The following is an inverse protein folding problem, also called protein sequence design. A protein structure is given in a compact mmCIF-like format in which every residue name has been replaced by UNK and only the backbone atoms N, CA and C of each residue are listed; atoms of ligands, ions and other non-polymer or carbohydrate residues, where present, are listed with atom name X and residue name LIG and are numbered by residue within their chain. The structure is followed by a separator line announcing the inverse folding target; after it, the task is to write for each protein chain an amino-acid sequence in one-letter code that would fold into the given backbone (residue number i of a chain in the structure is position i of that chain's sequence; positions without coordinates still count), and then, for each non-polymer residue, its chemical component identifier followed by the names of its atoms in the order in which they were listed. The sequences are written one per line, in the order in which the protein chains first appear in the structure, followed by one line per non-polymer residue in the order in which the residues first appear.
data_IF_889486451657
#
_entry.id   IF_889486451657
#
_cell.length_a   1.000
_cell.length_b   1.000
_cell.length_c   1.000
_cell.angle_alpha   90.00
_cell.angle_beta   90.00
_cell.angle_gamma   90.00
#
_symmetry.space_group_name_H-M   'P 1'
#
loop_
_entity.id
_entity.type
_entity.pdbx_description
1 polymer ?
#
# COMPACT_ATOMS: atom_id res chain seq x y z
N UNK A 1 -12.32 -8.47 29.06
CA UNK A 1 -12.62 -10.14 28.57
C UNK A 1 -11.47 -10.55 29.51
N UNK A 2 -11.28 -11.52 29.86
CA UNK A 2 -10.15 -12.33 30.62
C UNK A 2 -9.53 -12.75 29.50
N UNK A 3 -7.95 -11.86 29.67
CA UNK A 3 -6.22 -12.43 28.65
C UNK A 3 -6.40 -14.05 29.31
N UNK A 4 -6.42 -14.61 28.06
CA UNK A 4 -5.60 -15.94 28.02
C UNK A 4 -4.36 -16.00 28.62
N UNK A 5 -3.78 -16.78 29.31
CA UNK A 5 -2.54 -16.55 30.16
C UNK A 5 -1.31 -16.89 29.74
N UNK A 6 -1.46 -17.33 28.47
CA UNK A 6 -0.42 -18.07 26.91
C UNK A 6 0.19 -17.49 25.78
N UNK A 7 -0.72 -15.66 25.83
CA UNK A 7 -0.19 -14.75 24.83
C UNK A 7 0.15 -13.57 25.10
N UNK A 8 1.47 -13.46 24.82
CA UNK A 8 2.09 -11.85 25.09
C UNK A 8 1.54 -11.28 23.26
N UNK A 9 0.68 -10.01 23.39
CA UNK A 9 0.98 -9.18 23.02
C UNK A 9 2.08 -8.60 22.75
N UNK A 10 2.40 -7.20 21.39
CA UNK A 10 3.26 -6.61 21.73
C UNK A 10 3.77 -5.88 23.19
N UNK A 11 2.82 -5.38 23.22
CA UNK A 11 3.50 -4.57 24.22
C UNK A 11 3.31 -5.19 25.79
N UNK A 12 3.19 -6.43 26.21
CA UNK A 12 3.29 -7.34 27.06
C UNK A 12 5.19 -8.13 26.33
N UNK A 13 5.42 -8.08 25.63
CA UNK A 13 6.69 -8.19 24.97
C UNK A 13 7.88 -7.53 25.06
N UNK A 14 7.84 -6.14 24.89
CA UNK A 14 8.63 -4.69 25.26
C UNK A 14 8.57 -5.17 26.94
N UNK A 15 7.02 -4.59 27.96
CA UNK A 15 7.94 -5.03 29.21
C UNK A 15 8.16 -6.15 29.81
N UNK A 16 8.31 -7.73 28.82
CA UNK A 16 8.75 -8.38 29.58
C UNK A 16 10.66 -8.64 29.31
N UNK A 17 10.75 -7.58 28.29
CA UNK A 17 12.34 -7.29 27.85
C UNK A 17 12.68 -6.54 29.25
N UNK A 18 11.89 -5.44 29.64
CA UNK A 18 12.83 -4.34 30.85
C UNK A 18 12.51 -5.39 32.09
N UNK A 19 11.33 -5.94 32.23
CA UNK A 19 11.26 -7.04 33.81
C UNK A 19 12.16 -7.48 33.79
N UNK A 20 12.40 -8.33 32.62
CA UNK A 20 13.56 -9.54 32.72
C UNK A 20 15.30 -9.22 32.41
N UNK A 21 15.58 -8.01 32.52
CA UNK A 21 16.74 -7.23 32.38
C UNK A 21 17.37 -7.75 31.02
N UNK A 22 17.08 -8.61 30.15
CA UNK A 22 17.95 -8.65 29.26
C UNK A 22 18.85 -7.36 28.81
N UNK A 23 20.27 -7.88 28.50
CA UNK A 23 21.06 -6.87 28.07
C UNK A 23 21.80 -7.80 26.43
N UNK A 24 21.60 -6.96 25.81
CA UNK A 24 21.98 -7.41 24.09
C UNK A 24 23.40 -7.02 24.16
N UNK A 25 24.29 -7.66 23.72
CA UNK A 25 25.57 -7.59 23.42
C UNK A 25 25.87 -6.50 21.79
N UNK A 26 25.76 -5.27 22.32
CA UNK A 26 25.96 -4.14 21.30
C UNK A 26 26.78 -3.17 21.97
N UNK A 27 27.38 -2.31 21.30
CA UNK A 27 27.64 -0.78 21.76
C UNK A 27 27.55 0.23 21.25
N UNK A 28 26.31 0.12 20.13
CA UNK A 28 26.08 1.08 19.86
C UNK A 28 24.54 1.18 19.83
N UNK A 29 23.72 1.82 19.97
CA UNK A 29 22.14 2.03 20.31
C UNK A 29 21.56 3.23 19.30
N UNK A 30 21.40 3.07 18.12
CA UNK A 30 20.35 4.04 17.16
C UNK A 30 19.12 3.61 17.44
N UNK A 31 18.84 4.90 17.26
CA UNK A 31 17.00 4.89 17.72
C UNK A 31 16.41 6.14 16.54
N UNK A 32 15.57 5.69 15.46
CA UNK A 32 15.22 6.51 14.55
C UNK A 32 13.72 6.75 14.62
N UNK A 33 13.34 7.53 14.11
CA UNK A 33 11.97 8.21 14.21
C UNK A 33 11.45 8.44 15.83
N UNK A 34 12.32 8.41 16.75
CA UNK A 34 11.94 8.66 17.95
C UNK A 34 10.81 9.62 18.48
N UNK A 35 10.32 10.35 17.98
CA UNK A 35 8.94 11.34 18.11
C UNK A 35 7.84 10.74 18.64
N UNK A 36 8.09 9.40 17.73
CA UNK A 36 6.88 8.31 17.42
C UNK A 36 6.66 7.27 18.60
N UNK A 37 7.46 7.10 19.81
CA UNK A 37 7.81 6.04 20.66
C UNK A 37 6.49 6.59 21.84
N UNK A 38 6.16 5.46 22.27
CA UNK A 38 5.39 5.43 23.51
C UNK A 38 6.20 5.39 24.73
N UNK A 39 5.51 5.60 25.89
CA UNK A 39 6.49 5.49 27.28
C UNK A 39 7.32 4.41 27.42
N UNK A 40 6.39 3.31 27.17
CA UNK A 40 6.86 1.93 27.65
C UNK A 40 7.93 1.64 27.03
N UNK A 41 8.43 2.00 25.47
CA UNK A 41 9.13 1.85 23.66
C UNK A 41 10.38 2.81 24.86
N UNK A 42 10.13 4.16 25.46
CA UNK A 42 11.11 4.90 25.55
C UNK A 42 11.71 4.00 27.09
N UNK A 43 11.25 3.77 28.13
CA UNK A 43 11.51 2.73 28.98
C UNK A 43 12.53 1.96 28.46
N UNK A 44 12.26 0.91 27.51
CA UNK A 44 12.97 0.14 27.17
C UNK A 44 13.93 0.65 26.17
N UNK A 45 14.36 2.00 25.84
CA UNK A 45 15.43 2.83 25.24
C UNK A 45 16.34 3.08 26.44
N UNK A 46 15.76 3.34 27.04
CA UNK A 46 17.07 3.90 28.30
C UNK A 46 17.41 2.71 28.70
N UNK A 47 16.78 1.60 29.48
CA UNK A 47 17.41 -0.02 30.07
C UNK A 47 18.22 -0.37 29.01
N UNK A 48 18.34 -0.25 27.59
CA UNK A 48 19.29 -0.47 26.64
C UNK A 48 20.15 0.21 26.19
N UNK A 49 20.10 1.69 27.16
CA UNK A 49 21.26 2.45 26.83
C UNK A 49 22.41 2.31 27.81
N UNK A 50 21.74 1.81 29.10
CA UNK A 50 22.45 1.86 30.21
C UNK A 50 23.84 0.77 29.90
N UNK A 51 23.92 -0.34 29.01
CA UNK A 51 24.62 -1.28 28.60
C UNK A 51 25.67 -1.14 27.28
N UNK A 52 25.19 -0.28 26.84
CA UNK A 52 25.93 0.36 25.39
C UNK A 52 27.02 1.88 25.58
N UNK A 53 27.81 1.88 24.86
CA UNK A 53 28.96 2.59 24.89
C UNK A 53 28.40 3.90 24.25
N UNK A 54 27.73 3.57 23.07
CA UNK A 54 26.53 5.25 22.49
C UNK A 54 25.52 5.32 22.22
N UNK A 55 25.04 6.43 22.31
CA UNK A 55 23.40 6.49 22.20
C UNK A 55 23.34 6.70 21.25
N UNK A 56 22.85 7.17 20.23
CA UNK A 56 21.88 7.78 18.77
C UNK A 56 20.18 7.84 18.87
N UNK A 57 19.84 9.52 19.29
CA UNK A 57 18.42 9.57 19.05
C UNK A 57 17.97 9.98 17.74
N UNK A 58 17.82 10.01 16.79
CA UNK A 58 16.79 10.49 16.01
C UNK A 58 15.45 10.74 15.59
N UNK A 59 15.10 11.68 15.57
CA UNK A 59 13.52 12.02 15.12
C UNK A 59 13.34 13.35 14.37
N UNK A 60 12.13 13.99 14.25
CA UNK A 60 11.74 15.24 13.89
C UNK A 60 10.45 15.68 15.22
N UNK A 61 10.39 16.12 15.74
CA UNK A 61 8.79 16.66 16.86
C UNK A 61 8.01 17.55 15.92
N UNK A 62 8.48 18.09 14.84
CA UNK A 62 7.29 18.75 13.75
C UNK A 62 6.35 17.67 12.56
N UNK A 63 7.35 16.25 12.81
CA UNK A 63 6.44 14.80 12.17
C UNK A 63 5.52 14.17 13.50
N UNK A 64 5.57 14.57 14.61
CA UNK A 64 4.89 13.83 15.76
C UNK A 64 3.38 14.19 15.16
N UNK A 65 2.95 12.83 14.68
CA UNK A 65 1.40 12.56 14.52
C UNK A 65 0.61 11.19 15.32
N UNK A 66 1.90 10.38 16.13
CA UNK A 66 1.23 9.63 16.62
C UNK A 66 0.68 9.58 17.86
N UNK A 67 0.33 10.60 18.50
CA UNK A 67 0.47 10.87 20.10
C UNK A 67 -1.10 10.41 20.28
N UNK A 68 -1.84 10.28 19.74
CA UNK A 68 -3.28 9.90 19.48
C UNK A 68 -3.34 7.99 19.66
N UNK A 69 -1.82 7.78 19.55
CA UNK A 69 -1.44 5.98 19.34
C UNK A 69 -0.44 5.83 20.52
N UNK A 70 -0.83 7.01 21.91
CA UNK A 70 -0.02 6.83 22.88
C UNK A 70 1.49 7.35 22.93
N UNK A 71 2.08 7.58 21.60
CA UNK A 71 3.71 8.90 21.72
C UNK A 71 3.74 9.75 22.69
N UNK A 72 4.59 9.84 23.00
CA UNK A 72 5.46 11.02 23.94
C UNK A 72 6.18 11.93 23.19
N UNK A 73 6.00 13.18 22.21
CA UNK A 73 7.06 13.71 21.88
C UNK A 73 7.80 14.38 22.56
N UNK A 74 7.24 14.63 24.07
CA UNK A 74 8.50 15.53 24.90
C UNK A 74 9.52 14.82 25.52
N UNK A 75 9.37 13.19 25.51
CA UNK A 75 9.90 12.47 26.13
C UNK A 75 11.47 12.50 25.03
N UNK A 76 11.11 12.48 23.66
CA UNK A 76 12.28 12.73 22.82
C UNK A 76 12.98 14.14 22.73
N UNK A 77 11.95 15.29 23.08
CA UNK A 77 12.60 16.36 22.90
C UNK A 77 13.19 17.01 24.24
N UNK A 78 13.47 16.21 25.17
CA UNK A 78 14.22 16.14 26.69
C UNK A 78 14.69 15.28 26.99
N UNK A 79 15.01 14.49 25.96
CA UNK A 79 16.05 12.98 25.83
C UNK A 79 17.27 13.88 26.69
N UNK A 80 18.38 13.25 27.17
CA UNK A 80 19.62 13.95 27.62
C UNK A 80 20.45 13.44 26.60
N UNK A 81 21.68 14.91 26.35
CA UNK A 81 22.55 14.48 25.53
C UNK A 81 22.96 15.17 24.43
N UNK A 82 23.84 15.72 23.54
CA UNK A 82 24.16 16.26 22.78
C UNK A 82 23.07 16.19 21.67
N UNK A 83 22.30 17.94 21.05
CA UNK A 83 21.51 18.06 20.13
C UNK A 83 22.60 18.53 18.89
N UNK A 84 22.26 17.58 17.72
CA UNK A 84 22.52 18.12 16.67
C UNK A 84 21.10 18.50 15.47
N UNK A 85 21.37 19.41 15.12
CA UNK A 85 20.24 19.49 13.71
C UNK A 85 20.58 19.57 12.62
N UNK A 86 20.11 18.41 11.63
CA UNK A 86 20.67 18.28 9.71
C UNK A 86 19.73 20.05 9.42
N UNK A 87 21.04 20.42 8.88
CA UNK A 87 20.42 21.74 8.39
C UNK A 87 19.54 21.92 6.76
N UNK A 88 20.25 20.88 6.15
CA UNK A 88 19.61 20.94 5.18
C UNK A 88 18.70 19.39 4.46
N UNK A 89 18.01 19.98 3.99
CA UNK A 89 16.68 18.75 3.15
C UNK A 89 17.47 18.46 1.92
N UNK A 90 17.52 17.20 1.47
CA UNK A 90 17.73 16.24 0.47
C UNK A 90 16.29 16.67 -0.28
N UNK A 91 15.39 16.30 0.53
CA UNK A 91 14.38 16.40 -0.26
C UNK A 91 13.15 17.58 -0.47
N UNK A 92 13.07 18.98 0.51
CA UNK A 92 12.46 19.83 0.36
C UNK A 92 12.91 20.37 -0.47
N UNK A 93 12.27 20.98 -1.84
CA UNK A 93 12.55 22.02 -2.93
C UNK A 93 11.97 23.25 -2.52
N UNK A 94 12.64 24.23 -2.98
CA UNK A 94 12.45 25.76 -2.50
C UNK A 94 10.93 26.08 -1.84
N UNK A 95 9.83 26.21 -3.07
CA UNK A 95 8.64 26.66 -2.36
C UNK A 95 7.79 25.43 -1.77
N UNK A 96 8.09 24.39 -1.45
CA UNK A 96 7.47 23.37 -0.94
C UNK A 96 8.23 23.59 0.71
N UNK A 97 10.01 23.95 1.07
CA UNK A 97 10.41 24.31 2.03
C UNK A 97 9.68 25.59 2.62
N UNK A 98 9.16 26.73 1.35
CA UNK A 98 8.87 27.87 2.09
C UNK A 98 7.55 27.21 2.93
N UNK A 99 6.31 26.48 1.82
CA UNK A 99 5.34 26.48 2.37
C UNK A 99 4.96 25.59 4.09
N UNK A 100 6.01 24.55 4.10
CA UNK A 100 6.03 24.13 5.01
C UNK A 100 6.96 25.03 6.29
N UNK A 101 7.43 26.03 5.88
CA UNK A 101 7.85 26.92 7.38
C UNK A 101 6.54 27.80 7.44
N UNK A 102 6.10 28.02 6.58
CA UNK A 102 4.37 28.68 6.72
C UNK A 102 3.74 27.97 7.80
N UNK A 103 3.82 26.33 7.95
CA UNK A 103 2.44 25.31 8.81
C UNK A 103 3.20 25.63 9.99
N UNK A 104 4.66 25.62 9.57
CA UNK A 104 5.50 25.07 11.02
C UNK A 104 5.31 26.73 11.88
N UNK A 105 5.25 27.25 11.73
CA UNK A 105 4.97 28.74 12.11
C UNK A 105 3.56 29.16 13.08
N UNK A 106 2.95 28.78 12.39
CA UNK A 106 1.56 28.40 12.56
C UNK A 106 1.22 27.52 13.81
N UNK A 107 2.07 26.37 13.77
CA UNK A 107 1.62 25.39 15.29
C UNK A 107 2.35 25.58 16.47
N UNK A 108 2.45 27.15 16.54
CA UNK A 108 2.56 27.31 18.30
C UNK A 108 4.62 27.23 18.52
N UNK A 109 4.60 27.51 19.65
CA UNK A 109 5.63 27.17 20.38
C UNK A 109 6.23 26.01 21.23
N UNK A 110 5.85 24.66 20.91
CA UNK A 110 5.80 23.94 21.88
C UNK A 110 6.81 22.97 20.75
N UNK A 111 7.86 23.11 20.19
CA UNK A 111 8.57 22.48 19.50
C UNK A 111 10.05 23.11 19.25
N UNK A 112 10.63 22.23 18.90
CA UNK A 112 12.57 22.29 18.96
C UNK A 112 12.51 23.59 17.78
N UNK A 113 12.78 24.13 18.32
CA UNK A 113 12.99 25.54 17.28
C UNK A 113 14.55 24.94 16.39
N UNK A 114 14.22 24.51 15.39
CA UNK A 114 15.54 24.45 14.31
C UNK A 114 15.52 25.16 13.04
N UNK A 115 16.61 25.90 12.54
CA UNK A 115 16.50 26.14 10.86
C UNK A 115 17.57 25.13 10.10
N UNK A 116 16.69 24.66 8.95
CA UNK A 116 16.69 24.16 7.50
C UNK A 116 16.36 24.63 6.57
N UNK A 117 17.14 24.68 6.05
CA UNK A 117 17.27 24.94 4.04
C UNK A 117 16.42 23.48 3.22
N UNK A 118 16.39 23.93 2.16
CA UNK A 118 15.98 23.58 1.05
C UNK A 118 16.78 22.74 0.34
N UNK A 119 16.83 21.81 -0.28
CA UNK A 119 17.83 21.45 -1.35
C UNK A 119 18.29 22.11 -2.59
N UNK A 120 17.64 23.00 -2.86
CA UNK A 120 17.74 24.55 -3.67
C UNK A 120 17.59 24.12 -4.93
N UNK A 121 16.61 23.27 -5.32
CA UNK A 121 15.58 23.49 -6.37
C UNK A 121 14.38 23.94 -6.69
N UNK A 122 13.96 23.89 -7.56
CA UNK A 122 12.51 25.02 -7.64
C UNK A 122 11.53 23.55 -7.51
N UNK A 123 10.66 23.78 -7.25
CA UNK A 123 9.17 23.22 -6.57
C UNK A 123 7.84 24.33 -6.66
N UNK A 124 7.02 23.44 -7.21
CA UNK A 124 5.72 24.02 -6.93
C UNK A 124 4.63 23.70 -6.06
N UNK A 125 3.61 24.76 -5.38
CA UNK A 125 2.72 24.38 -4.60
C UNK A 125 1.48 24.87 -5.26
N UNK A 126 0.60 24.00 -5.25
CA UNK A 126 -0.55 24.23 -5.97
C UNK A 126 -1.74 23.84 -5.04
N UNK A 127 -3.24 24.43 -5.24
CA UNK A 127 -4.41 24.34 -4.45
C UNK A 127 -5.65 23.70 -5.92
N UNK A 128 -5.60 22.75 -5.62
CA UNK A 128 -6.58 22.53 -6.64
C UNK A 128 -8.28 21.72 -6.01
N UNK A 129 -9.38 22.29 -6.60
CA UNK A 129 -10.76 22.00 -5.94
C UNK A 129 -11.19 20.66 -5.58
N UNK A 130 -10.41 19.39 -5.53
CA UNK A 130 -10.53 18.05 -6.35
C UNK A 130 -9.57 17.46 -6.92
N UNK A 131 -10.00 16.33 -6.85
CA UNK A 131 -9.41 15.56 -7.80
C UNK A 131 -9.59 15.59 -9.48
N UNK A 132 -10.93 16.08 -9.57
CA UNK A 132 -11.07 16.23 -11.18
C UNK A 132 -10.44 17.36 -12.23
N UNK A 133 -9.58 17.91 -10.95
CA UNK A 133 -9.12 19.28 -11.36
C UNK A 133 -7.53 19.05 -11.64
N UNK A 134 -6.99 18.15 -11.13
CA UNK A 134 -5.97 17.51 -10.85
C UNK A 134 -5.26 17.29 -12.45
N UNK A 135 -4.37 17.83 -12.44
CA UNK A 135 -3.99 17.21 -14.51
C UNK A 135 -3.29 16.30 -14.35
N UNK A 136 -3.69 14.86 -14.51
CA UNK A 136 -2.93 13.75 -14.07
C UNK A 136 -2.17 13.30 -15.16
N UNK A 137 -2.48 13.55 -16.43
CA UNK A 137 -1.92 13.83 -17.36
C UNK A 137 -0.40 14.22 -17.54
N UNK A 138 -0.49 15.11 -16.66
CA UNK A 138 1.62 15.21 -16.39
C UNK A 138 2.30 14.11 -15.96
N UNK A 139 3.62 14.38 -16.76
CA UNK A 139 4.38 13.30 -16.34
C UNK A 139 4.81 13.05 -14.77
N UNK A 140 4.96 12.00 -14.25
CA UNK A 140 5.53 11.88 -12.96
C UNK A 140 4.64 10.80 -12.14
N UNK A 141 5.17 9.96 -10.85
CA UNK A 141 4.91 9.75 -9.61
C UNK A 141 3.56 10.61 -8.97
N UNK A 142 2.32 10.41 -9.23
CA UNK A 142 1.54 11.07 -8.07
C UNK A 142 1.44 9.61 -6.57
N UNK A 143 1.27 10.75 -5.49
CA UNK A 143 1.31 10.25 -4.46
C UNK A 143 0.20 11.16 -3.71
N UNK A 144 -0.66 10.17 -3.11
CA UNK A 144 -2.33 11.13 -2.89
C UNK A 144 -2.20 10.34 -1.38
N UNK A 145 -2.39 11.69 -0.56
CA UNK A 145 -2.85 10.96 1.25
C UNK A 145 -4.10 11.59 1.62
N UNK A 146 -3.98 10.70 2.61
CA UNK A 146 -5.76 11.21 2.76
C UNK A 146 -5.38 11.15 4.50
N UNK A 147 -5.86 11.85 5.04
CA UNK A 147 -5.48 11.75 6.79
C UNK A 147 -6.43 10.74 7.82
N UNK A 148 -7.86 10.37 7.54
CA UNK A 148 -8.57 9.44 7.50
C UNK A 148 -8.99 8.55 6.45
N UNK A 149 -9.21 7.20 6.75
CA UNK A 149 -9.95 6.29 5.76
C UNK A 149 -10.64 6.50 4.96
N UNK A 150 -11.53 7.33 5.97
CA UNK A 150 -12.98 7.39 4.97
C UNK A 150 -12.71 7.90 3.85
N UNK A 151 -12.03 9.10 3.91
CA UNK A 151 -11.39 10.60 2.70
C UNK A 151 -10.94 9.06 1.88
N UNK A 152 -9.83 8.83 2.16
CA UNK A 152 -9.18 7.79 1.34
C UNK A 152 -9.74 6.89 0.52
N UNK A 153 -11.15 6.16 0.92
CA UNK A 153 -11.82 5.42 0.47
C UNK A 153 -12.56 6.46 -0.82
N UNK A 154 -12.89 7.68 -0.42
CA UNK A 154 -13.69 8.34 -1.23
C UNK A 154 -12.59 8.81 -2.16
N UNK A 155 -11.46 9.47 -2.19
CA UNK A 155 -9.85 9.28 -3.05
C UNK A 155 -10.22 8.02 -4.31
N UNK A 156 -9.69 6.53 -3.93
CA UNK A 156 -9.71 5.61 -4.06
C UNK A 156 -11.42 5.89 -5.19
N UNK A 157 -12.17 5.67 -4.72
CA UNK A 157 -13.70 5.29 -5.73
C UNK A 157 -13.53 7.01 -6.74
N UNK A 158 -13.11 8.10 -6.31
CA UNK A 158 -12.87 9.05 -7.29
C UNK A 158 -11.72 9.13 -8.40
N UNK A 159 -10.59 8.05 -7.52
CA UNK A 159 -9.47 7.41 -8.84
C UNK A 159 -10.19 6.68 -9.74
N UNK A 160 -10.96 5.95 -9.10
CA UNK A 160 -11.57 4.85 -10.75
C UNK A 160 -12.53 5.26 -11.34
N UNK A 161 -13.52 6.33 -11.13
CA UNK A 161 -14.36 6.62 -11.79
C UNK A 161 -13.31 8.01 -13.08
N UNK A 162 -12.40 8.46 -12.61
CA UNK A 162 -11.44 9.13 -13.62
C UNK A 162 -10.88 8.32 -14.55
N UNK A 163 -10.60 6.76 -14.15
CA UNK A 163 -9.93 5.90 -14.74
C UNK A 163 -8.28 5.80 -14.57
N UNK A 164 -7.68 5.80 -13.75
CA UNK A 164 -6.26 6.61 -12.99
C UNK A 164 -6.48 4.58 -12.29
N UNK A 165 -5.07 4.30 -12.62
CA UNK A 165 -4.68 3.46 -11.73
C UNK A 165 -3.76 3.93 -10.77
N UNK A 166 -3.78 3.10 -9.19
CA UNK A 166 -3.29 3.14 -8.80
C UNK A 166 -3.39 2.05 -7.57
N UNK A 167 -1.81 2.01 -6.58
CA UNK A 167 -1.52 0.98 -5.37
C UNK A 167 -1.89 1.50 -4.20
N UNK A 168 -2.20 1.16 -3.27
CA UNK A 168 -2.40 1.93 -2.07
C UNK A 168 -1.08 1.37 -1.53
N UNK A 169 -0.80 1.81 -0.03
CA UNK A 169 0.45 2.00 0.88
C UNK A 169 0.70 0.26 1.03
N UNK A 170 0.19 -0.63 0.65
CA UNK A 170 0.24 -2.31 1.03
C UNK A 170 0.76 -2.80 -0.27
N UNK A 171 0.81 -2.00 -1.69
CA UNK A 171 0.82 -2.78 -2.85
C UNK A 171 -0.21 -3.09 -3.15
N UNK A 172 -1.62 -2.74 -2.23
CA UNK A 172 -2.41 -3.19 -3.46
C UNK A 172 -3.13 -2.45 -4.75
N UNK A 173 -3.19 -3.51 -5.79
CA UNK A 173 -3.67 -2.90 -7.03
C UNK A 173 -4.84 -2.51 -6.62
N UNK A 174 -5.06 -1.67 -7.95
CA UNK A 174 -6.77 -0.83 -7.80
C UNK A 174 -8.01 -1.64 -8.24
N UNK A 175 -7.18 -2.37 -8.94
CA UNK A 175 -8.21 -3.86 -9.57
C UNK A 175 -7.45 -5.12 -8.93
N UNK A 176 -8.41 -6.28 -8.70
CA UNK A 176 -7.79 -7.89 -8.77
C UNK A 176 -6.99 -7.90 -10.36
N UNK A 177 -5.92 -8.44 -9.70
CA UNK A 177 -4.99 -8.54 -10.41
C UNK A 177 -5.65 -10.00 -11.97
N UNK A 178 -6.12 -10.97 -11.00
CA UNK A 178 -7.07 -12.12 -11.73
C UNK A 178 -8.17 -11.42 -12.73
N UNK A 179 -8.92 -10.84 -12.38
CA UNK A 179 -10.22 -9.94 -13.29
C UNK A 179 -9.74 -9.29 -14.32
N UNK A 180 -8.46 -8.52 -14.33
CA UNK A 180 -7.41 -8.45 -15.42
C UNK A 180 -6.73 -9.88 -16.17
N UNK A 181 -6.37 -10.18 -15.71
CA UNK A 181 -5.22 -11.88 -16.42
C UNK A 181 -6.99 -12.46 -17.27
N UNK A 182 -8.10 -12.76 -16.24
CA UNK A 182 -8.85 -13.39 -17.19
C UNK A 182 -9.84 -12.68 -18.36
N UNK A 183 -9.60 -11.34 -18.41
CA UNK A 183 -10.21 -10.54 -19.79
C UNK A 183 -9.01 -10.63 -20.57
N UNK A 184 -7.87 -10.86 -20.71
CA UNK A 184 -6.53 -11.13 -21.18
C UNK A 184 -6.92 -12.61 -22.02
N UNK A 185 -6.96 -13.29 -21.34
CA UNK A 185 -7.00 -14.58 -21.47
C UNK A 185 -8.49 -15.03 -22.38
N UNK A 186 -9.35 -14.30 -22.20
CA UNK A 186 -11.00 -14.53 -22.85
C UNK A 186 -10.23 -13.87 -24.32
N UNK A 187 -9.96 -12.39 -23.97
CA UNK A 187 -9.70 -12.17 -25.57
C UNK A 187 -8.43 -12.86 -26.25
N UNK A 188 -7.59 -13.43 -26.10
CA UNK A 188 -6.48 -14.21 -26.35
C UNK A 188 -7.10 -15.64 -26.96
N UNK A 189 -8.19 -16.13 -26.27
CA UNK A 189 -9.13 -17.34 -27.40
C UNK A 189 -9.90 -16.99 -28.12
N UNK A 190 -10.87 -15.79 -27.98
CA UNK A 190 -11.17 -15.19 -28.77
C UNK A 190 -11.08 -15.18 -30.29
N UNK A 191 -9.62 -14.24 -29.89
CA UNK A 191 -8.90 -13.97 -31.25
C UNK A 191 -7.98 -15.24 -31.78
N UNK A 192 -8.42 -16.48 -31.57
CA UNK A 192 -7.76 -17.65 -32.17
C UNK A 192 -6.21 -18.55 -31.25
N UNK A 193 -6.27 -17.55 -29.77
CA UNK A 193 -4.92 -17.93 -29.46
C UNK A 193 -5.64 -19.33 -29.08
N UNK A 194 -4.41 -19.65 -28.10
CA UNK A 194 -4.80 -20.44 -26.72
C UNK A 194 -3.96 -20.07 -25.54
N UNK A 195 -4.79 -20.22 -24.79
CA UNK A 195 -4.29 -20.36 -22.76
C UNK A 195 -4.23 -22.35 -22.32
N UNK A 196 -3.58 -22.22 -21.22
CA UNK A 196 -3.19 -23.22 -20.46
C UNK A 196 -4.07 -23.61 -19.46
N UNK A 197 -4.28 -24.72 -18.97
CA UNK A 197 -4.98 -25.31 -17.93
C UNK A 197 -5.21 -24.27 -16.97
N UNK A 198 -4.32 -23.54 -16.34
CA UNK A 198 -4.41 -22.34 -14.86
C UNK A 198 -4.47 -21.43 -15.30
N UNK A 199 -4.51 -21.09 -16.48
CA UNK A 199 -5.01 -19.66 -16.84
C UNK A 199 -6.34 -19.70 -17.45
N UNK A 200 -6.95 -20.85 -18.35
CA UNK A 200 -8.16 -21.47 -18.22
C UNK A 200 -9.09 -21.37 -17.19
N UNK A 201 -8.76 -22.01 -15.68
CA UNK A 201 -9.44 -22.20 -14.60
C UNK A 201 -9.78 -20.74 -13.58
N UNK A 202 -8.50 -19.70 -13.89
CA UNK A 202 -8.40 -18.09 -13.66
C UNK A 202 -9.81 -17.86 -14.29
N UNK A 203 -9.68 -17.48 -15.35
CA UNK A 203 -10.80 -17.16 -16.57
C UNK A 203 -12.68 -17.81 -15.79
N UNK A 204 -11.92 -19.07 -15.39
CA UNK A 204 -13.49 -19.74 -15.54
C UNK A 204 -14.05 -19.06 -14.11
N UNK A 205 -13.45 -18.52 -13.30
CA UNK A 205 -13.54 -18.00 -12.38
C UNK A 205 -14.96 -16.76 -12.52
N UNK A 206 -14.68 -16.17 -13.42
CA UNK A 206 -15.44 -14.75 -13.91
C UNK A 206 -16.56 -15.04 -14.52
N UNK A 207 -16.18 -16.28 -15.68
CA UNK A 207 -17.41 -16.55 -16.34
C UNK A 207 -18.91 -17.33 -16.12
N UNK A 208 -19.90 -17.50 -16.01
CA UNK A 208 -21.24 -17.39 -15.41
C UNK A 208 -21.45 -19.22 -16.20
N UNK A 209 -21.36 -19.24 -17.17
CA UNK A 209 -21.50 -20.56 -17.80
C UNK A 209 -20.50 -21.56 -18.13
N UNK A 210 -20.24 -22.28 -16.74
CA UNK A 210 -19.18 -22.88 -16.44
C UNK A 210 -19.81 -24.62 -15.84
N UNK A 211 -19.67 -25.64 -16.51
CA UNK A 211 -19.58 -26.65 -16.25
C UNK A 211 -19.18 -26.97 -14.65
N UNK A 212 -20.01 -27.87 -13.59
CA UNK A 212 -19.34 -27.81 -12.27
C UNK A 212 -17.93 -28.55 -12.44
N UNK A 213 -17.01 -28.52 -11.93
CA UNK A 213 -15.97 -28.97 -11.45
C UNK A 213 -15.18 -28.42 -12.54
N UNK A 214 -14.80 -27.57 -13.28
CA UNK A 214 -13.91 -27.37 -14.40
C UNK A 214 -13.60 -25.79 -13.60
N UNK A 215 -13.85 -25.18 -12.56
CA UNK A 215 -13.35 -24.22 -11.53
C UNK A 215 -12.26 -24.38 -10.75
N UNK A 216 -11.67 -25.79 -10.73
CA UNK A 216 -10.27 -25.69 -10.24
C UNK A 216 -9.50 -27.05 -10.69
N UNK A 217 -8.01 -26.77 -10.64
CA UNK A 217 -6.83 -26.86 -11.12
C UNK A 217 -6.82 -28.59 -10.40
N UNK A 218 -7.20 -28.86 -9.46
CA UNK A 218 -7.40 -30.10 -8.56
C UNK A 218 -8.46 -30.91 -8.63
N UNK A 219 -9.56 -30.37 -9.71
CA UNK A 219 -10.48 -31.59 -9.97
C UNK A 219 -10.29 -32.11 -11.08
N UNK A 220 -10.59 -33.34 -10.79
CA UNK A 220 -10.50 -34.93 -11.47
C UNK A 220 -10.98 -34.65 -13.00
N UNK A 221 -12.19 -33.68 -13.31
CA UNK A 221 -12.21 -33.30 -14.79
C UNK A 221 -11.55 -32.81 -15.63
N UNK A 222 -10.02 -32.39 -14.80
CA UNK A 222 -9.38 -32.24 -16.00
C UNK A 222 -7.79 -32.99 -16.05
N UNK A 223 -8.33 -34.55 -15.70
CA UNK A 223 -7.17 -35.26 -15.45
C UNK A 223 -6.98 -35.99 -16.92
N UNK A 224 -7.26 -35.80 -17.94
CA UNK A 224 -7.16 -35.90 -19.08
C UNK A 224 -6.28 -34.90 -19.84
N UNK A 225 -5.73 -34.03 -18.96
CA UNK A 225 -5.36 -32.55 -19.38
C UNK A 225 -3.70 -32.46 -18.34
N UNK A 226 -2.51 -32.67 -19.48
CA UNK A 226 -1.00 -32.23 -18.96
C UNK A 226 -1.31 -30.81 -17.97
N UNK A 227 -0.25 -30.44 -17.05
CA UNK A 227 -0.57 -29.02 -16.77
C UNK A 227 0.12 -27.80 -17.31
N UNK A 228 0.75 -28.21 -18.52
CA UNK A 228 1.03 -27.42 -19.77
C UNK A 228 0.24 -27.61 -20.70
N UNK A 229 -0.51 -28.46 -21.19
CA UNK A 229 -1.51 -28.54 -22.82
C UNK A 229 -2.48 -27.15 -22.76
N UNK A 230 -2.40 -26.48 -23.75
CA UNK A 230 -2.97 -25.38 -24.15
C UNK A 230 -4.29 -25.55 -24.86
N UNK A 231 -5.32 -25.22 -24.39
CA UNK A 231 -6.22 -25.58 -25.32
C UNK A 231 -6.88 -23.77 -26.19
N UNK A 232 -7.51 -24.08 -27.07
CA UNK A 232 -8.41 -23.04 -27.71
C UNK A 232 -9.69 -23.10 -27.42
N UNK A 233 -10.48 -21.84 -28.05
CA UNK A 233 -11.98 -21.49 -27.30
C UNK A 233 -12.56 -22.81 -28.04
N UNK A 234 -12.83 -23.38 -28.92
CA UNK A 234 -13.44 -24.84 -29.48
C UNK A 234 -13.35 -25.88 -28.57
N UNK A 235 -11.86 -25.84 -28.27
CA UNK A 235 -11.74 -27.18 -27.33
C UNK A 235 -12.08 -26.89 -26.01
N UNK A 236 -12.01 -25.49 -24.98
CA UNK A 236 -12.47 -25.24 -23.94
C UNK A 236 -14.00 -25.31 -24.31
N UNK A 237 -14.39 -24.98 -24.68
CA UNK A 237 -16.31 -25.21 -25.60
C UNK A 237 -16.76 -26.73 -25.36
N UNK A 238 -15.87 -27.97 -26.04
CA UNK A 238 -16.10 -29.37 -26.51
C UNK A 238 -15.84 -29.76 -25.01
N UNK A 239 -14.74 -29.59 -24.54
CA UNK A 239 -13.97 -30.74 -23.38
C UNK A 239 -14.01 -30.07 -21.94
N UNK A 240 -13.81 -29.21 -22.31
CA UNK A 240 -13.94 -28.27 -20.67
C UNK A 240 -15.04 -27.72 -20.01
N UNK A 241 -15.94 -27.99 -20.42
CA UNK A 241 -17.01 -27.26 -19.23
C UNK A 241 -17.61 -26.07 -19.74
N UNK A 242 -16.66 -25.27 -20.92
CA UNK A 242 -17.16 -23.72 -21.03
C UNK A 242 -18.61 -23.72 -22.01
N UNK A 243 -19.44 -22.77 -21.67
CA UNK A 243 -20.73 -23.22 -22.13
C UNK A 243 -20.79 -21.42 -22.84
N UNK A 244 -20.09 -20.35 -22.38
CA UNK A 244 -20.32 -19.24 -22.76
C UNK A 244 -20.05 -19.04 -24.18
N UNK A 245 -20.28 -18.06 -25.08
CA UNK A 245 -20.04 -17.57 -26.31
C UNK A 245 -19.16 -16.60 -27.17
N UNK A 246 -18.53 -16.71 -28.04
CA UNK A 246 -17.36 -15.89 -28.41
C UNK A 246 -17.74 -14.39 -28.04
N UNK A 247 -17.82 -13.61 -27.44
CA UNK A 247 -18.34 -11.70 -27.59
C UNK A 247 -17.46 -11.25 -26.31
N UNK A 248 -17.80 -9.93 -26.66
CA UNK A 248 -16.88 -9.17 -25.43
C UNK A 248 -17.21 -9.19 -24.31
N UNK A 249 -15.98 -9.00 -23.75
CA UNK A 249 -16.01 -10.12 -22.19
C UNK A 249 -16.43 -9.27 -21.06
N UNK A 250 -16.91 -8.00 -21.36
CA UNK A 250 -18.21 -7.45 -20.46
C UNK A 250 -19.06 -7.18 -20.36
N UNK A 251 -19.76 -8.60 -21.16
CA UNK A 251 -20.96 -9.29 -21.41
C UNK A 251 -20.87 -10.50 -21.14
N UNK A 252 -20.14 -11.38 -20.87
CA UNK A 252 -19.44 -12.74 -20.68
C UNK A 252 -19.00 -12.63 -18.97
N UNK A 253 -18.32 -11.96 -18.53
CA UNK A 253 -18.11 -11.90 -17.44
C UNK A 253 -18.85 -11.00 -16.44
N UNK A 254 -19.51 -12.39 -15.60
CA UNK A 254 -20.89 -11.66 -15.27
C UNK A 254 -20.72 -12.01 -13.59
N UNK A 255 -19.54 -13.01 -13.17
CA UNK A 255 -19.41 -13.25 -11.78
C UNK A 255 -18.39 -12.48 -11.34
N UNK A 256 -18.73 -12.22 -10.22
CA UNK A 256 -17.49 -11.54 -9.16
C UNK A 256 -17.11 -10.38 -10.43
N UNK A 257 -17.93 -9.80 -11.44
CA UNK A 257 -17.28 -8.77 -11.76
C UNK A 257 -18.71 -7.94 -12.02
N UNK A 258 -18.88 -6.55 -10.87
CA UNK A 258 -19.88 -5.84 -10.71
C UNK A 258 -19.46 -5.01 -12.06
N UNK A 259 -20.78 -3.99 -12.33
CA UNK A 259 -20.45 -3.18 -13.52
C UNK A 259 -19.76 -1.77 -13.38
N UNK A 260 -19.35 -1.51 -12.01
CA UNK A 260 -18.65 -0.45 -11.80
C UNK A 260 -16.75 -1.02 -11.84
N UNK A 261 -16.65 -1.99 -11.71
CA UNK A 261 -15.60 -2.58 -11.99
C UNK A 261 -15.26 -2.47 -13.50
N UNK A 262 -16.41 -3.25 -14.03
CA UNK A 262 -16.60 -3.49 -15.52
C UNK A 262 -16.17 -2.09 -16.26
N UNK A 263 -16.31 -0.79 -15.92
CA UNK A 263 -16.35 0.39 -16.21
C UNK A 263 -15.15 0.84 -16.02
N UNK A 264 -14.78 0.79 -15.05
CA UNK A 264 -13.15 1.02 -14.39
C UNK A 264 -11.75 0.28 -15.54
N UNK A 265 -12.25 -1.14 -15.62
CA UNK A 265 -11.28 -1.63 -16.65
C UNK A 265 -11.11 -1.34 -17.96
N UNK A 266 -12.56 -0.80 -18.38
CA UNK A 266 -12.67 0.12 -19.84
C UNK A 266 -11.90 1.19 -20.00
N UNK A 267 -11.83 2.27 -18.75
CA UNK A 267 -11.47 3.26 -18.89
C UNK A 267 -9.95 3.08 -18.72
N UNK A 268 -9.32 1.53 -18.27
CA UNK A 268 -7.88 1.33 -18.12
C UNK A 268 -7.39 1.49 -19.45
N UNK A 269 -8.24 0.21 -19.84
CA UNK A 269 -7.99 -0.29 -21.21
C UNK A 269 -7.66 1.00 -22.54
N UNK A 270 -8.22 2.02 -22.04
CA UNK A 270 -8.06 3.17 -22.95
C UNK A 270 -7.61 3.80 -22.37
N UNK A 271 -6.88 3.86 -21.41
CA UNK A 271 -6.26 5.09 -21.56
C UNK A 271 -4.50 3.99 -21.54
N UNK A 272 -4.43 3.32 -22.23
CA UNK A 272 -2.91 2.18 -22.43
C UNK A 272 -2.41 1.76 -21.28
N UNK A 273 -2.72 1.78 -20.16
CA UNK A 273 -2.34 0.98 -18.75
C UNK A 273 -1.69 0.02 -19.20
N UNK A 274 -0.25 -0.17 -18.83
CA UNK A 274 0.61 -1.43 -18.80
C UNK A 274 -0.30 -2.15 -17.27
N UNK A 275 -1.26 -3.38 -17.52
CA UNK A 275 -1.44 -3.89 -15.93
C UNK A 275 -0.80 -5.21 -16.02
N UNK A 276 0.43 -5.27 -16.88
CA UNK A 276 1.19 -6.50 -16.68
C UNK A 276 1.79 -7.04 -15.07
#
# INVERSE_FOLDING_TARGET
GQRKADRLDFTDMVQKFIDDGLIIPFKVLMVDEAQDLTPLQWDMVVKMSEAVERVYIAGDDDQAIYEWNGADVNLFQTFPGKSLVLKKSVRLNKNIHFFSKCLLNSMGKDRIQKEFYSNGKEGHVYRWGGLKKVPWDMDGNWMVLARINDVKRELQQEAKNLGLYYQDQKNNKSFDPNQFAAINYWEKICDGGSITREEAVTMYEFLLNIDHGYRSTESKKWSFAHPNQVFTFDELHLRCGMRDEKGPWNQVFKRKFKDKDKQYFKKLMKAGVDLN
#
